data_IF_891720853144
#
_entry.id   IF_891720853144
#
_cell.length_a   1.000
_cell.length_b   1.000
_cell.length_c   1.000
_cell.angle_alpha   90.00
_cell.angle_beta   90.00
_cell.angle_gamma   90.00
#
_symmetry.space_group_name_H-M   'P 1'
#
loop_
_entity.id
_entity.type
_entity.pdbx_description
1 polymer ?
#
# COMPACT_ATOMS: atom_id res chain seq x y z
N UNK A 1 1.56 35.51 -3.35
CA UNK A 1 1.60 34.57 -2.54
C UNK A 1 1.79 35.11 -1.07
N UNK A 2 1.00 34.54 -0.37
CA UNK A 2 0.80 34.86 1.11
C UNK A 2 2.36 34.34 1.51
N UNK A 3 3.31 35.07 2.36
CA UNK A 3 4.49 34.57 3.05
C UNK A 3 4.50 33.37 3.72
N UNK A 4 3.20 32.94 3.79
CA UNK A 4 2.96 31.14 4.28
C UNK A 4 3.49 30.39 2.93
N UNK A 5 2.99 30.74 1.55
CA UNK A 5 2.64 29.86 0.24
C UNK A 5 4.41 29.88 -0.06
N UNK A 6 4.99 30.95 0.61
CA UNK A 6 7.18 30.67 0.02
C UNK A 6 7.47 30.12 0.89
N UNK A 7 7.19 30.48 2.18
CA UNK A 7 7.97 29.41 3.01
C UNK A 7 7.41 27.46 3.17
N UNK A 8 6.20 27.45 2.29
CA UNK A 8 5.87 25.84 1.86
C UNK A 8 6.47 25.73 0.78
N UNK A 9 6.61 26.74 -0.21
CA UNK A 9 7.08 26.00 -1.49
C UNK A 9 8.82 25.71 -1.08
N UNK A 10 9.87 26.60 -0.34
CA UNK A 10 10.61 26.51 -0.12
C UNK A 10 11.62 25.26 0.68
N UNK A 11 10.30 25.41 1.65
CA UNK A 11 10.83 23.71 2.28
C UNK A 11 10.40 22.67 1.69
N UNK A 12 9.05 22.44 0.86
CA UNK A 12 9.26 21.37 -0.15
C UNK A 12 9.90 21.01 -1.11
N UNK A 13 10.95 22.61 -1.32
CA UNK A 13 11.72 22.41 -2.58
C UNK A 13 13.14 21.88 -2.03
N UNK A 14 13.60 21.56 -0.73
CA UNK A 14 14.32 21.76 0.07
C UNK A 14 14.40 20.02 0.02
N UNK A 15 13.13 19.44 0.85
CA UNK A 15 12.93 18.02 0.78
C UNK A 15 12.88 17.39 -0.63
N UNK A 16 12.54 17.70 -1.45
CA UNK A 16 12.60 17.42 -2.99
C UNK A 16 13.90 17.05 -3.50
N UNK A 17 14.68 18.20 -3.57
CA UNK A 17 16.11 17.88 -3.82
C UNK A 17 16.96 16.88 -2.84
N UNK A 18 16.48 17.20 -1.61
CA UNK A 18 17.32 16.02 -0.54
C UNK A 18 16.51 14.33 -0.61
N UNK A 19 15.89 14.69 -1.35
CA UNK A 19 14.58 13.46 -1.93
C UNK A 19 15.25 12.87 -3.31
N UNK A 20 15.99 13.47 -4.57
CA UNK A 20 16.65 13.18 -4.82
C UNK A 20 18.07 13.22 -5.25
N UNK A 21 18.48 13.79 -3.89
CA UNK A 21 20.10 13.34 -3.55
C UNK A 21 20.27 12.08 -3.28
N UNK A 22 19.04 11.58 -2.09
CA UNK A 22 19.07 10.04 -2.17
C UNK A 22 18.99 9.30 -2.77
N UNK A 23 17.90 9.20 -3.57
CA UNK A 23 18.07 8.36 -4.87
C UNK A 23 19.42 8.61 -6.03
N UNK A 24 20.05 9.75 -5.97
CA UNK A 24 20.89 9.76 -6.85
C UNK A 24 22.45 8.79 -6.22
N UNK A 25 22.46 9.39 -4.72
CA UNK A 25 23.51 8.41 -4.13
C UNK A 25 23.26 6.92 -3.83
N UNK A 26 22.04 6.58 -3.37
CA UNK A 26 21.56 5.02 -3.62
C UNK A 26 21.61 4.39 -4.90
N UNK A 27 21.66 5.31 -5.96
CA UNK A 27 21.86 4.46 -7.16
C UNK A 27 23.72 4.54 -7.63
N UNK A 28 24.16 5.35 -7.00
CA UNK A 28 25.59 5.30 -7.65
C UNK A 28 26.02 4.17 -6.56
N UNK A 29 25.84 3.98 -5.18
CA UNK A 29 26.13 3.11 -4.33
C UNK A 29 25.77 1.87 -4.98
N UNK A 30 24.23 1.59 -5.36
CA UNK A 30 23.78 0.20 -6.10
C UNK A 30 24.78 0.00 -7.13
N UNK A 31 25.13 0.76 -7.89
CA UNK A 31 26.53 0.64 -8.97
C UNK A 31 27.29 -0.20 -8.28
N UNK A 32 27.84 0.53 -7.40
CA UNK A 32 29.46 0.40 -6.27
C UNK A 32 29.63 -1.16 -6.28
N UNK A 33 28.42 -1.09 -5.49
CA UNK A 33 27.91 -3.21 -4.75
C UNK A 33 27.96 -3.80 -5.67
N UNK A 34 26.79 -3.47 -7.27
CA UNK A 34 27.32 -4.67 -7.76
C UNK A 34 28.52 -4.77 -8.83
N UNK A 35 29.07 -3.50 -8.67
CA UNK A 35 30.42 -3.69 -9.37
C UNK A 35 31.76 -4.82 -8.24
N UNK A 36 31.47 -4.46 -7.10
CA UNK A 36 32.48 -5.29 -6.07
C UNK A 36 31.98 -5.79 -5.67
N UNK A 37 30.70 -6.55 -5.52
CA UNK A 37 30.09 -7.67 -5.30
C UNK A 37 29.34 -8.69 -6.12
N UNK A 38 29.83 -8.19 -7.72
CA UNK A 38 29.13 -9.30 -8.77
C UNK A 38 27.84 -9.85 -8.66
N UNK A 39 27.37 -10.26 -9.45
CA UNK A 39 26.21 -10.51 -9.90
C UNK A 39 25.60 -11.34 -8.88
N UNK A 40 25.99 -12.70 -8.49
CA UNK A 40 25.78 -13.15 -7.39
C UNK A 40 25.47 -13.00 -6.29
N UNK A 41 26.19 -12.51 -5.87
CA UNK A 41 26.18 -11.48 -4.10
C UNK A 41 25.61 -10.23 -4.06
N UNK A 42 25.54 -9.62 -5.27
CA UNK A 42 24.42 -8.50 -5.40
C UNK A 42 23.16 -8.94 -5.33
N UNK A 43 22.42 -10.54 -5.55
CA UNK A 43 21.32 -10.91 -5.92
C UNK A 43 21.58 -11.59 -4.12
N UNK A 44 21.86 -12.13 -3.27
CA UNK A 44 21.79 -12.31 -2.19
C UNK A 44 21.33 -10.71 -1.20
N UNK A 45 22.65 -10.17 -1.80
CA UNK A 45 22.20 -8.71 -0.98
C UNK A 45 20.75 -8.16 -1.01
N UNK A 46 20.73 -7.88 -2.27
CA UNK A 46 19.05 -7.58 -2.49
C UNK A 46 17.90 -8.34 -1.98
N UNK A 47 17.91 -9.70 -2.14
CA UNK A 47 17.42 -11.05 -1.15
C UNK A 47 16.96 -10.69 -0.33
N UNK A 48 18.23 -10.00 0.84
CA UNK A 48 18.43 -9.85 2.47
C UNK A 48 17.49 -8.55 2.31
N UNK A 49 17.76 -7.08 1.51
CA UNK A 49 17.13 -6.21 1.58
C UNK A 49 15.53 -6.41 1.44
N UNK A 50 14.90 -7.57 0.11
CA UNK A 50 13.40 -7.77 -0.06
C UNK A 50 12.99 -8.18 1.31
N UNK A 51 13.37 -9.10 1.65
CA UNK A 51 13.06 -10.08 2.63
C UNK A 51 12.76 -9.14 4.24
N UNK A 52 13.76 -7.99 4.29
CA UNK A 52 13.54 -7.25 5.54
C UNK A 52 12.18 -6.17 4.91
N UNK A 53 12.47 -5.60 3.83
CA UNK A 53 11.40 -4.62 3.66
C UNK A 53 9.71 -5.40 3.24
N UNK A 54 9.99 -6.76 3.09
CA UNK A 54 8.13 -7.34 3.04
C UNK A 54 8.22 -7.90 4.10
N UNK A 55 8.85 -7.77 5.53
CA UNK A 55 8.13 -7.96 6.71
C UNK A 55 8.60 -6.92 8.02
N UNK A 56 9.09 -5.56 7.63
CA UNK A 56 9.23 -4.71 8.10
C UNK A 56 7.38 -3.93 8.67
N UNK A 57 6.70 -4.08 7.51
CA UNK A 57 4.99 -4.14 7.48
C UNK A 57 4.58 -4.54 9.75
N UNK A 58 5.43 -5.43 9.61
CA UNK A 58 4.74 -5.87 10.98
C UNK A 58 5.29 -4.81 12.24
N UNK A 59 6.19 -3.92 11.97
CA UNK A 59 7.11 -3.07 12.85
C UNK A 59 5.87 -1.52 12.87
N UNK A 60 5.61 -1.74 12.09
CA UNK A 60 4.56 -0.24 12.36
C UNK A 60 3.43 -0.44 12.52
N UNK A 61 2.48 -1.54 11.43
CA UNK A 61 1.25 -1.80 11.60
C UNK A 61 0.28 -0.94 11.43
N UNK A 62 0.22 -0.14 11.57
CA UNK A 62 -0.35 1.41 11.08
C UNK A 62 -0.49 2.86 11.82
N UNK A 63 0.73 2.11 12.89
CA UNK A 63 0.76 3.13 14.07
C UNK A 63 1.10 4.49 13.75
N UNK A 64 2.10 4.71 12.80
CA UNK A 64 2.09 6.03 12.39
C UNK A 64 1.48 6.80 11.79
N UNK A 65 0.08 6.23 11.04
CA UNK A 65 -1.01 6.61 10.42
C UNK A 65 -1.54 7.05 11.88
N UNK A 66 -1.83 6.20 12.95
CA UNK A 66 -2.92 6.99 13.75
C UNK A 66 -2.10 8.28 14.72
N UNK A 67 -0.48 7.89 14.81
CA UNK A 67 0.25 8.91 15.76
C UNK A 67 -0.53 10.15 15.23
N UNK A 68 0.24 10.32 13.47
CA UNK A 68 -0.20 11.82 13.00
C UNK A 68 -1.38 12.24 12.85
N UNK A 69 -2.59 11.30 13.11
CA UNK A 69 -3.93 11.71 13.27
C UNK A 69 -4.20 12.57 14.48
N UNK A 70 -3.86 11.31 15.14
CA UNK A 70 -4.50 12.07 17.05
C UNK A 70 -3.34 13.12 17.16
N UNK A 71 -1.98 13.00 17.10
CA UNK A 71 -1.09 14.19 17.34
C UNK A 71 -1.96 15.47 16.51
N UNK A 72 -2.30 15.25 15.07
CA UNK A 72 -3.09 16.36 14.46
C UNK A 72 -4.49 16.80 15.51
N UNK A 73 -5.11 15.74 15.77
CA UNK A 73 -6.08 16.44 16.84
C UNK A 73 -5.83 16.85 17.88
N UNK A 74 -5.06 16.42 18.59
CA UNK A 74 -4.38 17.20 20.25
C UNK A 74 -4.42 18.36 20.03
N UNK A 75 -3.11 18.95 18.44
CA UNK A 75 -2.91 20.09 18.48
C UNK A 75 -3.70 21.02 18.68
N UNK A 76 -4.94 21.30 18.58
CA UNK A 76 -5.83 22.32 18.72
C UNK A 76 -6.18 21.90 20.17
N UNK A 77 -6.22 21.58 20.54
CA UNK A 77 -7.02 21.47 22.25
C UNK A 77 -5.85 21.87 23.25
N UNK A 78 -6.75 22.27 24.31
CA UNK A 78 -5.59 22.45 25.54
C UNK A 78 -5.01 21.55 26.17
N UNK A 79 -4.11 21.80 26.44
CA UNK A 79 -3.05 20.66 27.25
C UNK A 79 -2.54 19.32 25.78
N UNK A 80 -2.56 19.69 24.89
CA UNK A 80 -2.91 18.79 23.65
C UNK A 80 -0.81 18.10 23.64
N UNK A 81 -0.01 18.98 23.93
CA UNK A 81 1.15 19.41 23.72
C UNK A 81 1.52 18.32 24.35
N UNK A 82 1.20 18.22 26.12
CA UNK A 82 1.72 16.93 26.86
C UNK A 82 1.12 15.38 26.73
N UNK A 83 -0.34 15.90 25.96
CA UNK A 83 -1.04 14.13 25.72
C UNK A 83 -0.30 13.86 24.63
N UNK A 84 0.01 14.64 24.03
CA UNK A 84 0.95 14.20 22.42
C UNK A 84 2.40 13.58 22.85
N UNK A 85 2.97 14.07 23.67
CA UNK A 85 4.23 13.39 24.30
C UNK A 85 3.68 12.47 24.87
N UNK A 86 3.20 11.76 25.53
CA UNK A 86 2.60 10.96 26.18
C UNK A 86 2.16 9.92 25.31
N UNK A 87 2.00 9.95 24.27
CA UNK A 87 1.13 9.56 23.10
C UNK A 87 3.16 8.76 22.21
N UNK A 88 3.33 9.75 21.98
CA UNK A 88 5.08 8.96 21.72
C UNK A 88 5.54 8.43 22.35
N UNK A 89 5.67 8.70 23.71
CA UNK A 89 6.39 7.73 24.19
C UNK A 89 5.62 5.98 24.19
N UNK A 90 4.04 6.45 24.32
CA UNK A 90 3.57 5.03 24.18
C UNK A 90 4.03 4.07 22.78
N UNK A 91 3.86 4.96 21.69
CA UNK A 91 4.36 4.67 20.06
C UNK A 91 5.77 4.48 19.86
N UNK A 92 6.59 4.94 20.85
CA UNK A 92 7.77 4.51 20.37
C UNK A 92 7.76 2.52 21.13
N UNK A 93 7.73 2.72 22.51
CA UNK A 93 7.33 1.04 23.23
C UNK A 93 6.94 0.24 22.33
N UNK A 94 6.12 0.55 21.92
CA UNK A 94 4.96 -0.54 20.94
C UNK A 94 5.81 -0.58 19.85
N UNK A 95 5.88 0.31 19.28
CA UNK A 95 6.93 0.16 17.88
C UNK A 95 8.50 -0.79 17.94
N UNK A 96 9.50 -0.37 18.88
CA UNK A 96 9.89 -0.99 19.59
C UNK A 96 9.94 -2.47 19.87
N UNK A 97 8.89 -2.67 20.65
CA UNK A 97 8.57 -4.39 20.58
C UNK A 97 8.05 -5.04 19.31
N UNK A 98 6.96 -4.44 18.79
CA UNK A 98 6.88 -4.70 17.32
C UNK A 98 8.10 -5.01 16.02
N UNK A 99 9.05 -4.22 16.17
CA UNK A 99 10.27 -4.39 15.97
C UNK A 99 11.09 -5.81 16.36
N UNK A 100 11.59 -6.14 17.39
CA UNK A 100 11.52 -6.89 17.90
C UNK A 100 11.45 -8.24 17.47
N UNK A 101 9.92 -7.79 17.96
CA UNK A 101 8.87 -9.39 16.87
C UNK A 101 9.14 -9.26 15.99
N UNK A 102 9.35 -8.38 15.07
CA UNK A 102 9.66 -8.58 13.63
C UNK A 102 10.68 -9.09 13.41
N UNK A 103 11.96 -8.80 13.49
CA UNK A 103 13.30 -9.30 13.93
C UNK A 103 13.49 -10.42 14.01
N UNK A 104 12.51 -10.98 15.36
CA UNK A 104 12.36 -12.76 15.36
C UNK A 104 11.82 -13.51 14.36
N UNK A 105 10.82 -12.67 13.77
CA UNK A 105 9.97 -13.50 12.16
C UNK A 105 11.35 -13.39 11.66
N UNK A 106 11.75 -12.78 11.23
CA UNK A 106 12.70 -12.02 10.28
C UNK A 106 13.99 -13.41 10.27
N UNK A 107 14.51 -13.83 11.29
CA UNK A 107 15.53 -14.47 11.54
C UNK A 107 15.33 -15.79 11.23
N UNK A 108 13.71 -16.18 12.13
CA UNK A 108 12.98 -16.92 12.20
C UNK A 108 12.94 -18.04 11.10
N UNK A 109 12.24 -17.33 9.81
CA UNK A 109 11.65 -17.44 8.94
C UNK A 109 13.25 -17.61 7.82
N UNK A 110 14.26 -16.89 8.14
CA UNK A 110 15.55 -17.25 7.23
C UNK A 110 15.94 -18.38 7.53
N UNK A 111 15.88 -19.04 8.42
CA UNK A 111 16.48 -20.22 9.18
C UNK A 111 15.28 -20.87 8.72
N UNK A 112 13.94 -21.16 8.95
CA UNK A 112 13.09 -22.74 8.22
C UNK A 112 12.91 -22.45 6.86
N UNK A 113 13.56 -21.64 6.01
CA UNK A 113 13.90 -21.78 4.40
C UNK A 113 15.05 -22.45 4.19
N UNK A 114 16.13 -22.51 5.03
CA UNK A 114 17.40 -22.89 4.85
C UNK A 114 18.33 -22.19 4.21
N UNK A 115 18.22 -20.52 4.32
CA UNK A 115 19.16 -19.98 3.60
C UNK A 115 20.88 -20.17 4.12
N UNK A 116 21.67 -19.60 3.35
CA UNK A 116 22.78 -19.44 3.90
C UNK A 116 23.23 -19.00 5.13
N UNK A 117 24.09 -19.20 6.10
CA UNK A 117 24.65 -18.59 7.48
C UNK A 117 25.13 -16.88 6.97
N UNK A 118 25.49 -17.02 6.21
CA UNK A 118 25.86 -15.59 5.97
C UNK A 118 24.86 -14.80 5.79
N UNK A 119 23.94 -15.16 4.59
CA UNK A 119 22.87 -14.10 4.52
C UNK A 119 22.08 -14.37 6.13
N UNK A 120 21.59 -15.07 6.49
CA UNK A 120 20.85 -15.21 8.37
C UNK A 120 21.60 -14.17 8.96
N UNK A 121 22.74 -13.99 9.33
CA UNK A 121 23.53 -13.12 9.45
C UNK A 121 23.29 -11.41 9.01
N UNK A 122 23.38 -11.03 7.83
CA UNK A 122 22.88 -10.29 7.22
C UNK A 122 21.65 -9.67 6.86
N UNK A 123 20.66 -10.76 7.45
CA UNK A 123 19.36 -10.59 7.90
C UNK A 123 19.10 -9.95 9.04
N UNK A 124 19.56 -10.65 10.05
CA UNK A 124 19.78 -9.86 11.50
C UNK A 124 20.40 -8.46 11.83
N UNK A 125 21.46 -8.70 10.87
CA UNK A 125 21.84 -6.69 10.90
C UNK A 125 21.16 -6.32 10.69
N UNK A 126 20.25 -6.01 9.03
CA UNK A 126 19.31 -5.64 8.10
C UNK A 126 18.23 -5.26 9.55
N UNK A 127 17.72 -6.43 10.49
CA UNK A 127 16.74 -6.03 11.44
C UNK A 127 17.24 -4.85 12.64
N UNK A 128 18.55 -4.65 12.55
CA UNK A 128 18.91 -4.08 13.26
C UNK A 128 18.36 -2.25 13.17
N UNK A 129 18.34 -2.41 11.99
CA UNK A 129 18.02 -1.48 11.18
C UNK A 129 16.22 -0.60 11.67
N UNK A 130 15.66 -2.07 11.45
CA UNK A 130 14.07 -2.02 12.22
C UNK A 130 13.52 -1.02 13.62
N UNK A 131 14.68 -0.43 13.99
CA UNK A 131 14.72 -0.18 15.74
C UNK A 131 15.01 1.25 15.28
N UNK A 132 15.39 1.20 14.79
CA UNK A 132 15.93 2.74 14.16
C UNK A 132 15.23 3.32 13.02
N UNK A 133 14.14 2.64 12.66
CA UNK A 133 13.04 2.70 11.78
C UNK A 133 11.63 2.83 12.36
N UNK A 134 11.79 2.38 13.23
CA UNK A 134 10.59 2.38 14.79
C UNK A 134 10.76 3.47 15.45
N UNK A 135 12.09 4.17 15.73
CA UNK A 135 12.00 5.75 16.85
C UNK A 135 11.99 6.98 15.43
N UNK A 136 12.88 6.47 14.27
CA UNK A 136 12.66 7.59 13.16
C UNK A 136 11.01 8.17 12.60
N UNK A 137 10.39 6.57 12.20
CA UNK A 137 8.72 6.45 12.06
C UNK A 137 7.49 7.63 12.68
N UNK A 138 7.89 6.98 14.40
CA UNK A 138 7.25 8.04 15.31
C UNK A 138 7.75 9.12 15.30
N UNK A 139 9.14 9.07 15.55
CA UNK A 139 9.46 10.98 15.25
C UNK A 139 8.94 11.76 14.02
N UNK A 140 8.95 11.07 13.00
CA UNK A 140 8.39 11.77 11.77
C UNK A 140 6.61 11.80 11.87
N UNK A 141 6.09 11.11 12.71
CA UNK A 141 4.66 10.62 12.11
C UNK A 141 4.19 12.28 13.46
N UNK A 142 4.60 12.64 14.35
CA UNK A 142 4.65 13.42 15.46
C UNK A 142 4.79 14.69 14.82
N UNK A 143 5.75 14.95 14.49
CA UNK A 143 6.77 15.73 13.58
C UNK A 143 5.49 16.73 12.27
N UNK A 144 4.94 15.29 11.51
CA UNK A 144 4.11 15.27 10.69
C UNK A 144 2.73 15.89 11.44
N UNK A 145 2.36 15.43 12.47
CA UNK A 145 0.98 16.04 13.28
C UNK A 145 1.17 17.82 13.80
N UNK A 146 2.23 17.70 13.94
CA UNK A 146 2.36 19.19 14.93
C UNK A 146 2.88 20.57 13.85
N UNK A 147 3.68 20.06 12.82
CA UNK A 147 4.48 20.46 11.62
C UNK A 147 3.27 21.54 10.72
N UNK A 148 2.02 21.11 10.51
CA UNK A 148 1.14 21.49 9.32
C UNK A 148 2.07 20.97 8.50
N UNK A 149 2.86 19.77 8.20
CA UNK A 149 2.84 18.81 6.83
C UNK A 149 1.22 18.68 6.27
N UNK A 150 0.47 19.10 6.62
CA UNK A 150 -1.04 19.37 5.43
C UNK A 150 -0.97 18.36 4.50
N UNK A 151 0.04 18.88 3.67
CA UNK A 151 0.08 17.77 2.27
C UNK A 151 1.27 16.87 2.13
N UNK A 152 1.72 16.29 3.39
CA UNK A 152 2.34 14.99 3.28
C UNK A 152 1.67 13.97 4.24
N UNK A 153 0.86 14.57 5.54
CA UNK A 153 -0.26 14.05 5.94
C UNK A 153 -1.70 13.92 5.02
N UNK A 154 -1.86 14.57 4.22
CA UNK A 154 -2.63 14.43 3.09
C UNK A 154 -2.61 13.51 2.06
N UNK A 155 -1.22 13.42 1.48
CA UNK A 155 -0.65 12.55 0.34
C UNK A 155 -0.65 11.43 1.07
N UNK A 156 -0.18 10.90 2.14
CA UNK A 156 -0.40 9.64 2.92
C UNK A 156 -1.38 9.04 3.34
N UNK A 157 -2.36 10.09 3.87
CA UNK A 157 -3.63 9.51 3.59
C UNK A 157 -4.77 9.20 2.59
N UNK A 158 -4.43 10.04 1.43
CA UNK A 158 -4.88 9.55 0.37
C UNK A 158 -4.12 8.74 -0.50
N UNK A 159 -2.90 8.57 -0.20
CA UNK A 159 -2.32 6.90 -0.43
C UNK A 159 -2.86 5.90 -0.22
N UNK A 160 -3.34 5.89 1.44
CA UNK A 160 -3.84 4.92 1.95
C UNK A 160 -5.32 4.88 1.82
N UNK A 161 -6.16 5.72 1.24
CA UNK A 161 -7.34 5.56 0.56
C UNK A 161 -7.53 4.86 -0.74
N UNK A 162 -6.44 4.93 -1.46
CA UNK A 162 -5.91 4.78 -2.79
C UNK A 162 -5.63 3.42 -3.00
N UNK A 163 -4.70 2.88 -1.80
CA UNK A 163 -4.23 1.53 -1.09
C UNK A 163 -5.24 0.59 -1.08
N UNK A 164 -6.76 1.31 -0.42
CA UNK A 164 -7.81 0.33 0.70
C UNK A 164 -9.17 0.41 -0.74
N UNK A 165 -9.08 1.02 -0.99
CA UNK A 165 -9.90 1.24 -2.53
C UNK A 165 -9.48 -0.04 -3.39
N UNK A 166 -7.91 0.33 -3.94
CA UNK A 166 -7.42 -0.74 -4.80
C UNK A 166 -7.56 -2.32 -4.66
N UNK A 167 -6.74 -2.17 -3.52
CA UNK A 167 -6.55 -3.42 -2.69
C UNK A 167 -7.75 -4.67 -2.52
N UNK A 168 -9.01 -3.12 -2.41
CA UNK A 168 -10.36 -4.22 -2.08
C UNK A 168 -10.83 -4.45 -3.52
N UNK A 169 -10.41 -3.49 -4.35
CA UNK A 169 -11.27 -3.87 -6.33
C UNK A 169 -10.24 -5.38 -6.61
N UNK A 170 -9.29 -5.35 -5.81
CA UNK A 170 -8.07 -6.43 -6.18
C UNK A 170 -8.38 -7.62 -5.72
N UNK A 171 -8.79 -7.62 -4.39
CA UNK A 171 -9.12 -8.69 -3.69
C UNK A 171 -10.47 -9.10 -4.64
N UNK A 172 -11.64 -8.52 -4.47
CA UNK A 172 -12.88 -8.74 -5.25
C UNK A 172 -12.99 -9.12 -6.70
N UNK A 173 -11.94 -8.35 -7.49
CA UNK A 173 -11.83 -8.83 -8.76
C UNK A 173 -11.27 -9.99 -9.08
N UNK A 174 -9.80 -9.96 -8.40
CA UNK A 174 -8.86 -10.97 -7.94
C UNK A 174 -9.21 -12.63 -7.77
N UNK A 175 -9.94 -12.28 -6.43
CA UNK A 175 -10.05 -13.74 -5.37
C UNK A 175 -11.90 -14.10 -5.06
N UNK A 176 -11.99 -13.04 -5.17
CA UNK A 176 -13.95 -13.51 -4.86
C UNK A 176 -14.85 -13.62 -5.70
N UNK A 177 -14.78 -13.06 -6.86
CA UNK A 177 -15.44 -13.06 -8.14
C UNK A 177 -14.93 -14.41 -8.79
N UNK A 178 -13.31 -14.73 -9.25
CA UNK A 178 -12.86 -15.99 -9.51
C UNK A 178 -13.48 -17.14 -9.09
N UNK A 179 -13.49 -16.79 -7.69
CA UNK A 179 -13.51 -18.46 -6.58
C UNK A 179 -15.28 -18.70 -6.63
N UNK A 180 -15.88 -17.23 -6.81
CA UNK A 180 -17.54 -17.48 -7.20
C UNK A 180 -17.31 -18.34 -8.57
N UNK A 181 -17.01 -17.79 -9.72
CA UNK A 181 -17.03 -18.53 -11.30
C UNK A 181 -16.75 -19.76 -10.71
N UNK A 182 -15.76 -20.23 -10.01
CA UNK A 182 -14.76 -21.75 -10.05
C UNK A 182 -16.06 -22.58 -9.24
N UNK A 183 -16.32 -22.01 -7.99
CA UNK A 183 -16.93 -23.07 -7.53
C UNK A 183 -18.37 -23.45 -7.90
N UNK A 184 -19.60 -22.22 -8.47
CA UNK A 184 -20.68 -22.21 -8.56
C UNK A 184 -20.71 -22.46 -10.32
N UNK A 185 -19.58 -22.36 -11.07
CA UNK A 185 -19.62 -22.23 -12.40
C UNK A 185 -18.44 -23.12 -13.60
N UNK A 186 -17.65 -23.53 -12.35
CA UNK A 186 -16.87 -24.97 -12.55
C UNK A 186 -16.15 -24.12 -13.66
N UNK A 187 -15.65 -23.57 -13.95
CA UNK A 187 -14.57 -23.02 -15.11
C UNK A 187 -13.74 -22.87 -14.23
N UNK A 188 -12.42 -23.15 -14.17
CA UNK A 188 -10.67 -22.55 -13.49
C UNK A 188 -10.36 -21.32 -13.38
N UNK A 189 -10.14 -20.46 -12.53
CA UNK A 189 -9.68 -19.19 -12.65
C UNK A 189 -8.89 -18.90 -14.00
N UNK A 190 -8.08 -19.42 -14.47
CA UNK A 190 -6.97 -19.26 -15.40
C UNK A 190 -7.34 -19.05 -16.71
N UNK A 191 -8.59 -19.69 -16.91
CA UNK A 191 -9.71 -19.86 -18.19
C UNK A 191 -10.40 -18.65 -18.22
N UNK A 192 -10.90 -18.20 -17.08
CA UNK A 192 -12.08 -17.14 -17.14
C UNK A 192 -11.09 -16.16 -17.76
N UNK A 193 -9.85 -15.80 -16.87
CA UNK A 193 -9.33 -14.32 -17.04
C UNK A 193 -8.83 -14.23 -18.51
N UNK A 194 -8.10 -15.44 -19.55
CA UNK A 194 -7.40 -15.34 -20.08
C UNK A 194 -8.97 -15.06 -21.09
N UNK A 195 -10.19 -15.29 -21.27
CA UNK A 195 -11.21 -14.84 -21.85
C UNK A 195 -11.41 -13.59 -21.84
N UNK A 196 -11.79 -13.26 -20.41
CA UNK A 196 -12.31 -11.85 -20.33
C UNK A 196 -11.13 -10.37 -20.56
N UNK A 197 -9.83 -11.17 -21.34
CA UNK A 197 -8.53 -10.37 -20.71
C UNK A 197 -9.34 -9.17 -21.38
N UNK A 198 -9.46 -8.93 -22.88
CA UNK A 198 -9.99 -8.01 -23.68
C UNK A 198 -11.22 -7.03 -23.19
N UNK A 199 -12.24 -8.02 -22.50
CA UNK A 199 -12.93 -6.86 -22.00
C UNK A 199 -12.60 -6.27 -20.81
N UNK A 200 -11.46 -6.92 -19.81
CA UNK A 200 -10.67 -5.67 -18.50
C UNK A 200 -9.74 -4.94 -19.48
N UNK A 201 -9.49 -4.86 -20.44
CA UNK A 201 -8.65 -4.11 -21.31
C UNK A 201 -9.32 -2.94 -21.73
N UNK A 202 -10.64 -2.97 -22.41
CA UNK A 202 -11.26 -2.47 -22.62
C UNK A 202 -11.85 -1.35 -21.82
N UNK A 203 -12.46 -2.00 -20.69
CA UNK A 203 -13.03 -1.17 -19.26
C UNK A 203 -12.17 -0.37 -18.52
N UNK A 204 -10.85 -0.62 -18.63
CA UNK A 204 -9.88 -0.10 -18.31
C UNK A 204 -9.11 1.26 -19.24
N UNK A 205 -9.60 1.27 -20.84
CA UNK A 205 -9.16 2.37 -21.70
C UNK A 205 -10.07 2.93 -21.50
N UNK A 206 -11.60 2.48 -21.38
CA UNK A 206 -12.98 3.31 -22.14
C UNK A 206 -13.52 4.18 -20.38
N UNK A 207 -13.11 3.64 -19.28
CA UNK A 207 -13.82 3.99 -17.83
C UNK A 207 -14.97 4.11 -17.89
N UNK A 208 -16.02 3.11 -19.08
CA UNK A 208 -16.95 3.70 -18.91
C UNK A 208 -17.59 1.30 -19.44
N UNK A 209 -18.54 1.35 -18.66
CA UNK A 209 -19.18 -0.04 -18.46
C UNK A 209 -20.09 0.23 -20.10
N UNK A 210 -20.74 0.71 -20.21
CA UNK A 210 -21.69 1.10 -21.13
C UNK A 210 -20.82 0.57 -22.78
N UNK A 211 -19.61 1.57 -22.44
CA UNK A 211 -18.90 1.48 -23.84
C UNK A 211 -17.86 -0.14 -23.94
N UNK A 212 -17.54 -0.43 -23.19
CA UNK A 212 -17.09 -1.95 -22.98
C UNK A 212 -18.49 -3.19 -23.32
N UNK A 213 -19.31 -2.85 -23.32
CA UNK A 213 -20.91 -3.84 -23.34
C UNK A 213 -20.45 -4.63 -25.04
N UNK A 214 -20.26 -4.19 -25.99
CA UNK A 214 -20.35 -4.65 -27.49
C UNK A 214 -18.87 -5.71 -27.05
N UNK A 215 -17.85 -5.21 -26.54
CA UNK A 215 -16.65 -6.39 -26.22
C UNK A 215 -16.90 -7.37 -25.77
N UNK A 216 -17.87 -7.37 -24.62
CA UNK A 216 -18.28 -7.96 -23.34
C UNK A 216 -18.84 -9.04 -24.09
N UNK A 217 -19.67 -8.71 -24.30
CA UNK A 217 -20.84 -9.51 -25.27
C UNK A 217 -20.05 -10.23 -26.16
N UNK A 218 -19.00 -9.98 -27.00
CA UNK A 218 -18.26 -10.85 -27.70
C UNK A 218 -17.80 -11.66 -27.16
N UNK A 219 -16.69 -11.19 -26.09
CA UNK A 219 -15.82 -12.30 -25.64
C UNK A 219 -16.74 -12.93 -24.61
N UNK A 220 -18.02 -13.04 -23.97
CA UNK A 220 -18.85 -13.82 -23.29
C UNK A 220 -19.99 -15.35 -24.07
N UNK A 221 -19.70 -14.27 -25.30
CA UNK A 221 -20.41 -15.60 -26.45
C UNK A 221 -19.10 -16.45 -26.91
N UNK A 222 -18.27 -15.75 -27.41
CA UNK A 222 -16.75 -16.41 -28.34
C UNK A 222 -15.99 -16.79 -27.78
N UNK A 223 -15.62 -16.53 -26.47
CA UNK A 223 -13.99 -16.92 -25.52
C UNK A 223 -14.44 -17.89 -24.38
N UNK A 224 -15.66 -17.75 -23.76
CA UNK A 224 -16.24 -18.18 -22.64
C UNK A 224 -17.37 -18.82 -23.28
N UNK A 225 -18.05 -19.06 -24.17
CA UNK A 225 -18.97 -20.37 -24.68
C UNK A 225 -20.38 -20.27 -24.39
N UNK A 226 -20.62 -19.44 -23.70
CA UNK A 226 -21.86 -18.85 -23.05
C UNK A 226 -22.88 -19.05 -24.10
N UNK A 227 -24.02 -19.28 -24.00
CA UNK A 227 -25.21 -19.08 -24.56
C UNK A 227 -25.96 -18.02 -24.77
N UNK A 228 -25.50 -17.42 -26.02
CA UNK A 228 -26.26 -16.05 -26.45
C UNK A 228 -27.43 -15.57 -25.65
N UNK A 229 -28.58 -16.51 -25.52
CA UNK A 229 -29.89 -15.99 -24.50
C UNK A 229 -29.40 -15.67 -23.33
N UNK A 230 -28.40 -16.32 -22.88
CA UNK A 230 -28.41 -16.06 -21.18
C UNK A 230 -27.26 -14.69 -21.56
N UNK A 231 -26.41 -14.74 -21.83
CA UNK A 231 -25.53 -13.71 -22.33
C UNK A 231 -26.13 -11.89 -22.58
N UNK A 232 -27.40 -12.16 -23.48
CA UNK A 232 -27.86 -10.95 -24.16
C UNK A 232 -28.77 -10.40 -23.34
N UNK A 233 -29.76 -11.49 -21.81
CA UNK A 233 -30.50 -10.81 -21.11
C UNK A 233 -29.26 -10.38 -20.08
N UNK A 234 -28.73 -11.00 -19.52
CA UNK A 234 -27.94 -10.82 -18.03
C UNK A 234 -26.75 -9.97 -18.24
N UNK A 235 -26.11 -9.80 -19.37
CA UNK A 235 -24.93 -9.04 -19.47
C UNK A 235 -25.25 -6.89 -19.59
N UNK A 236 -26.64 -6.89 -20.17
CA UNK A 236 -27.01 -5.51 -20.22
C UNK A 236 -27.65 -5.05 -18.84
N UNK A 237 -28.79 -6.36 -18.68
CA UNK A 237 -28.85 -5.79 -17.35
C UNK A 237 -27.61 -6.05 -16.16
N UNK A 238 -26.70 -6.39 -16.21
CA UNK A 238 -25.59 -6.02 -15.17
C UNK A 238 -24.80 -4.99 -15.15
N UNK A 239 -24.50 -4.32 -16.65
CA UNK A 239 -23.64 -3.26 -17.08
C UNK A 239 -24.54 -1.87 -16.38
N UNK A 240 -25.85 -2.16 -16.33
CA UNK A 240 -26.73 -0.76 -15.45
C UNK A 240 -26.72 -0.85 -13.64
N UNK A 241 -27.34 -2.29 -13.59
CA UNK A 241 -27.08 -2.97 -12.14
C UNK A 241 -26.42 -2.95 -11.13
N UNK A 242 -25.37 -3.59 -11.66
CA UNK A 242 -24.06 -4.33 -11.17
C UNK A 242 -22.73 -3.32 -11.11
N UNK A 243 -22.69 -2.54 -9.75
CA UNK A 243 -21.83 -1.47 -9.43
C UNK A 243 -20.58 -1.88 -8.35
N UNK A 244 -20.41 -2.89 -8.17
CA UNK A 244 -19.95 -3.46 -7.00
C UNK A 244 -18.71 -2.72 -6.44
N UNK A 245 -17.82 -2.26 -7.62
CA UNK A 245 -16.51 -1.49 -7.59
C UNK A 245 -16.99 0.27 -6.63
N UNK A 246 -17.90 0.57 -7.48
CA UNK A 246 -18.32 1.90 -7.35
C UNK A 246 -18.86 1.63 -5.65
N UNK A 247 -20.16 0.66 -5.04
CA UNK A 247 -20.31 -0.10 -3.47
C UNK A 247 -19.45 0.48 -2.88
N UNK A 248 -17.92 -0.29 -3.27
CA UNK A 248 -17.01 -0.35 -2.24
C UNK A 248 -16.29 1.05 -2.27
N UNK A 249 -16.24 1.36 -3.27
CA UNK A 249 -15.43 3.04 -3.58
C UNK A 249 -16.69 3.97 -2.48
N UNK A 250 -18.04 3.91 -2.56
CA UNK A 250 -18.48 4.74 -1.94
C UNK A 250 -18.44 4.20 -0.29
N UNK A 251 -18.46 2.94 0.04
CA UNK A 251 -18.72 2.66 1.24
C UNK A 251 -17.04 2.89 1.68
N UNK A 252 -16.06 3.14 1.30
CA UNK A 252 -14.35 3.18 1.57
C UNK A 252 -14.68 5.15 2.29
N UNK A 253 -15.50 5.54 1.35
CA UNK A 253 -15.14 6.95 1.00
C UNK A 253 -16.12 7.80 2.09
N UNK A 254 -17.38 6.91 2.55
CA UNK A 254 -18.23 7.20 3.37
C UNK A 254 -17.28 7.30 4.77
N UNK A 255 -16.43 5.94 4.94
CA UNK A 255 -16.10 5.63 6.46
C UNK A 255 -14.47 6.90 5.96
N UNK A 256 -14.14 7.17 5.22
CA UNK A 256 -12.87 7.46 5.22
C UNK A 256 -12.95 9.26 5.33
N UNK A 257 -14.40 9.92 5.10
CA UNK A 257 -14.69 11.17 5.04
C UNK A 257 -15.23 11.34 6.86
N UNK A 258 -16.01 10.02 7.33
CA UNK A 258 -16.68 10.56 8.70
C UNK A 258 -15.31 10.40 9.33
N UNK A 259 -13.85 9.30 8.98
CA UNK A 259 -12.69 9.25 10.08
C UNK A 259 -12.02 10.74 9.70
N UNK A 260 -12.22 11.23 9.38
CA UNK A 260 -11.94 12.61 9.14
C UNK A 260 -12.15 13.95 9.20
N UNK A 261 -13.43 13.83 9.42
CA UNK A 261 -13.91 14.47 10.58
C UNK A 261 -14.05 14.47 11.90
N UNK A 262 -13.67 13.08 12.10
CA UNK A 262 -13.54 12.50 13.75
C UNK A 262 -14.99 12.21 13.94
N UNK A 263 -15.63 11.81 12.89
CA UNK A 263 -17.21 10.93 13.45
C UNK A 263 -16.69 9.54 13.22
N UNK A 264 -17.30 9.04 14.95
CA UNK A 264 -16.89 7.48 15.08
C UNK A 264 -18.56 7.02 14.64
#
# INVERSE_FOLDING_TARGET
MSKLSATIFRNSAIGMVAQLTIKALSFLFSILIVRHLGAASFGQYTAVLAFGTTLAIFSDLGLGVYAVREVARLRDQPGGHEQAGALYGNIIRLRLLLSLFTALIMVGAAWLTGRPAVMIGAIALNAVGLFLYAVQGASDAVLSGFERLDISAGGKVLNQLVFVVLGGLAFHGLVVLPALVWLLGGMPPWRFFAGIAQAMLTALTTSSSAATLPVTMRVVENELEVPPYISRFSIPIGATVNMDGTALYEAVAALFIAQAYGVQ
#
